data_IF_330333420717
#
_entry.id   IF_330333420717
#
_cell.length_a   1.000
_cell.length_b   1.000
_cell.length_c   1.000
_cell.angle_alpha   90.00
_cell.angle_beta   90.00
_cell.angle_gamma   90.00
#
_symmetry.space_group_name_H-M   'P 1'
#
loop_
_entity.id
_entity.type
_entity.pdbx_description
1 polymer ?
#
# COMPACT_ATOMS: atom_id res chain seq x y z
N UNK A 1 4.91 2.56 -17.32
CA UNK A 1 4.07 3.60 -17.15
C UNK A 1 2.86 3.43 -17.50
N UNK A 2 2.04 2.86 -16.68
CA UNK A 2 0.79 2.15 -17.02
C UNK A 2 -0.70 2.99 -16.62
N UNK A 3 -1.32 3.65 -17.31
CA UNK A 3 -2.48 4.47 -17.12
C UNK A 3 -3.97 3.71 -17.19
N UNK A 4 -4.89 4.04 -16.57
CA UNK A 4 -6.50 3.35 -15.95
C UNK A 4 -7.18 4.18 -15.96
N UNK A 5 -8.39 4.07 -16.59
CA UNK A 5 -9.59 5.02 -16.46
C UNK A 5 -10.92 3.94 -16.09
N UNK A 6 -11.45 4.16 -15.27
CA UNK A 6 -12.77 3.59 -14.82
C UNK A 6 -14.18 4.74 -15.07
N UNK A 7 -15.10 5.03 -16.09
CA UNK A 7 -16.45 5.26 -15.62
C UNK A 7 -17.00 4.93 -14.34
N UNK A 8 -17.97 5.95 -13.83
CA UNK A 8 -18.83 5.93 -12.43
C UNK A 8 -17.92 5.67 -11.02
N UNK A 9 -16.10 5.39 -11.09
CA UNK A 9 -15.79 5.31 -10.03
C UNK A 9 -15.54 6.30 -9.52
N UNK A 10 -14.61 5.96 -8.03
CA UNK A 10 -13.65 7.30 -7.50
C UNK A 10 -12.22 6.60 -6.83
N UNK A 11 -11.44 7.16 -6.14
CA UNK A 11 -10.29 6.93 -6.05
C UNK A 11 -10.31 5.62 -4.75
N UNK A 12 -11.51 5.27 -4.27
CA UNK A 12 -11.28 4.09 -3.34
C UNK A 12 -11.67 2.90 -4.26
N UNK A 13 -12.41 2.82 -5.42
CA UNK A 13 -12.63 1.76 -6.37
C UNK A 13 -11.04 1.75 -6.97
N UNK A 14 -10.30 2.72 -7.11
CA UNK A 14 -9.02 2.27 -7.65
C UNK A 14 -7.81 2.34 -6.42
N UNK A 15 -8.31 2.34 -5.37
CA UNK A 15 -7.27 1.82 -4.13
C UNK A 15 -7.55 0.14 -4.27
N UNK A 16 -8.76 -0.24 -4.08
CA UNK A 16 -9.63 -1.52 -4.12
C UNK A 16 -8.39 -2.25 -5.34
N UNK A 17 -8.67 -2.32 -6.51
CA UNK A 17 -8.32 -2.38 -7.84
C UNK A 17 -6.60 -2.52 -7.95
N UNK A 18 -6.15 -1.65 -7.19
CA UNK A 18 -4.57 -1.81 -6.75
C UNK A 18 -4.41 -2.75 -6.09
N UNK A 19 -5.18 -3.06 -4.89
CA UNK A 19 -4.49 -3.84 -3.83
C UNK A 19 -4.97 -4.99 -4.28
N UNK A 20 -6.02 -5.60 -5.17
CA UNK A 20 -6.35 -6.90 -5.77
C UNK A 20 -5.16 -7.18 -6.72
N UNK A 21 -4.95 -5.98 -7.76
CA UNK A 21 -3.88 -6.41 -8.84
C UNK A 21 -2.43 -7.18 -8.26
N UNK A 22 -2.39 -6.54 -7.52
CA UNK A 22 -1.30 -6.44 -6.98
C UNK A 22 -0.83 -8.40 -6.07
N UNK A 23 -1.98 -8.05 -4.98
CA UNK A 23 -2.25 -9.96 -4.66
C UNK A 23 -2.23 -10.64 -5.77
N UNK A 24 -3.00 -10.73 -7.07
CA UNK A 24 -3.32 -11.66 -7.84
C UNK A 24 -1.99 -11.56 -8.59
N UNK A 25 -1.32 -10.73 -8.74
CA UNK A 25 0.16 -10.68 -9.63
C UNK A 25 1.43 -11.77 -8.94
N UNK A 26 1.02 -11.52 -7.73
CA UNK A 26 2.07 -11.70 -6.46
C UNK A 26 1.69 -13.50 -6.74
N UNK A 27 0.24 -13.95 -6.26
CA UNK A 27 -0.09 -15.58 -6.22
C UNK A 27 0.23 -16.08 -7.50
N UNK A 28 0.17 -15.10 -8.93
CA UNK A 28 -0.30 -15.73 -10.17
C UNK A 28 1.56 -16.22 -10.62
N UNK A 29 2.53 -15.15 -10.70
CA UNK A 29 3.52 -14.84 -10.84
C UNK A 29 4.91 -15.34 -10.01
N UNK A 30 4.68 -15.48 -8.93
CA UNK A 30 5.37 -15.94 -7.99
C UNK A 30 5.02 -17.11 -7.36
N UNK A 31 3.43 -17.56 -6.92
CA UNK A 31 3.37 -18.40 -6.44
C UNK A 31 2.61 -18.62 -4.63
N UNK A 32 2.56 -17.05 -4.07
CA UNK A 32 2.96 -16.69 -2.48
C UNK A 32 2.99 -15.45 -2.48
N UNK A 33 1.45 -15.04 -1.89
CA UNK A 33 1.69 -13.29 -1.45
C UNK A 33 2.60 -12.94 -0.72
N UNK A 34 3.04 -13.37 0.03
CA UNK A 34 4.86 -12.92 0.39
C UNK A 34 5.67 -13.42 -0.30
N UNK A 35 6.31 -12.26 -0.88
CA UNK A 35 7.23 -11.64 -1.76
C UNK A 35 8.32 -10.74 -0.57
N UNK A 36 9.52 -11.78 -0.49
CA UNK A 36 10.97 -11.23 0.02
C UNK A 36 10.97 -10.26 -0.99
N UNK A 37 11.56 -9.10 -0.47
CA UNK A 37 12.47 -8.30 -1.48
C UNK A 37 13.32 -7.31 -0.41
N UNK A 38 14.83 -7.36 -0.91
CA UNK A 38 15.86 -6.96 0.28
C UNK A 38 15.71 -7.86 1.31
N UNK A 39 15.93 -7.03 2.79
CA UNK A 39 15.89 -7.21 4.05
C UNK A 39 14.27 -7.72 4.52
N UNK A 40 13.49 -6.93 3.51
CA UNK A 40 11.81 -7.12 4.19
C UNK A 40 11.07 -7.74 3.31
N UNK A 41 9.93 -8.70 3.91
CA UNK A 41 8.86 -9.30 3.31
C UNK A 41 7.91 -8.54 3.32
N UNK A 42 7.49 -8.27 1.60
CA UNK A 42 5.91 -7.49 1.46
C UNK A 42 4.89 -8.94 1.78
N UNK A 43 3.52 -8.13 2.12
CA UNK A 43 2.61 -9.18 2.47
C UNK A 43 1.16 -8.73 1.52
N UNK A 44 1.10 -8.99 0.36
CA UNK A 44 0.21 -8.73 -0.45
C UNK A 44 -0.98 -9.38 -0.03
N UNK A 45 -1.47 -10.10 0.84
CA UNK A 45 -2.35 -10.77 1.32
C UNK A 45 -3.24 -9.94 1.90
N UNK A 46 -2.56 -8.73 2.79
CA UNK A 46 -3.10 -8.41 3.32
C UNK A 46 -3.48 -6.58 2.78
N UNK A 47 -4.75 -6.21 3.77
CA UNK A 47 -4.86 -4.63 2.92
C UNK A 47 -3.48 -3.80 3.34
N UNK A 48 -3.35 -2.54 2.17
CA UNK A 48 -2.67 -1.98 2.33
C UNK A 48 -2.78 -0.66 3.62
N UNK A 49 -1.83 -0.38 4.07
CA UNK A 49 -1.86 0.80 4.92
C UNK A 49 -2.31 2.10 4.40
N UNK A 50 -3.45 2.60 4.48
CA UNK A 50 -4.38 4.00 4.25
C UNK A 50 -3.64 4.73 5.44
N UNK A 51 -3.10 6.02 4.95
CA UNK A 51 -2.59 6.99 5.86
C UNK A 51 -2.78 8.35 4.89
N UNK A 52 -3.74 9.38 5.65
CA UNK A 52 -3.28 10.58 5.11
C UNK A 52 -2.07 11.52 5.05
N UNK A 53 -2.13 12.25 4.38
CA UNK A 53 -0.81 12.73 4.57
C UNK A 53 -0.43 13.23 5.74
N UNK A 54 -1.37 14.01 6.23
CA UNK A 54 -1.42 14.30 7.59
C UNK A 54 -1.04 13.52 8.75
N UNK A 55 -1.42 12.54 8.62
CA UNK A 55 -1.52 11.20 9.47
C UNK A 55 0.23 10.69 9.30
N UNK A 56 0.30 10.78 7.85
CA UNK A 56 1.88 10.26 8.04
C UNK A 56 3.02 10.75 8.38
N UNK A 57 3.09 11.95 8.15
CA UNK A 57 3.77 13.32 8.95
C UNK A 57 3.51 12.97 10.26
N UNK A 58 2.42 12.89 11.19
CA UNK A 58 2.47 12.72 12.60
C UNK A 58 3.26 11.36 13.03
N UNK A 59 3.36 10.29 12.43
CA UNK A 59 3.37 9.12 12.46
C UNK A 59 4.99 8.93 12.31
N UNK A 60 5.45 9.94 11.31
CA UNK A 60 6.60 9.50 10.91
C UNK A 60 7.71 10.56 11.13
N UNK A 61 7.42 11.83 11.31
CA UNK A 61 7.98 13.02 11.98
C UNK A 61 7.57 13.22 13.46
N UNK A 62 7.37 12.40 14.61
CA UNK A 62 7.38 13.01 15.85
C UNK A 62 8.52 13.78 16.27
N UNK A 63 7.51 15.12 17.03
CA UNK A 63 8.87 16.42 17.40
C UNK A 63 9.50 15.40 18.87
N UNK A 64 10.52 15.61 18.95
CA UNK A 64 11.41 15.18 20.02
C UNK A 64 10.57 16.10 21.20
N UNK A 65 9.47 15.17 21.93
CA UNK A 65 9.87 15.99 23.23
C UNK A 65 10.49 16.53 24.05
N UNK A 66 10.82 17.91 24.11
CA UNK A 66 11.63 18.98 24.68
C UNK A 66 11.41 18.74 25.81
N UNK A 67 12.63 18.62 27.02
CA UNK A 67 12.64 18.25 27.92
C UNK A 67 12.66 20.05 27.95
N UNK A 68 11.25 19.67 29.44
CA UNK A 68 11.42 20.96 30.68
C UNK A 68 11.01 19.97 31.59
#
# INVERSE_FOLDING_TARGET
>A
MMELYMAYADYKDLIELTESLFRTLAQDVLGDVKVPYGDEVFDFGKPFEKLTMREAIKKYRRKPTSTI
#
